data_IF_542330012843
#
_entry.id   IF_542330012843
#
_cell.length_a   1.000
_cell.length_b   1.000
_cell.length_c   1.000
_cell.angle_alpha   90.00
_cell.angle_beta   90.00
_cell.angle_gamma   90.00
#
_symmetry.space_group_name_H-M   'P 1'
#
loop_
_entity.id
_entity.type
_entity.pdbx_description
1 polymer ?
#
# COMPACT_ATOMS: atom_id res chain seq x y z
N UNK A 1 4.14 -14.20 -26.20
CA UNK A 1 3.56 -13.49 -25.21
C UNK A 1 4.00 -11.91 -25.00
N UNK A 2 3.24 -10.71 -25.80
CA UNK A 2 3.33 -9.74 -25.44
C UNK A 2 4.32 -9.32 -24.52
N UNK A 3 5.46 -8.49 -24.29
CA UNK A 3 5.62 -7.68 -23.13
C UNK A 3 4.83 -6.91 -21.77
N UNK A 4 4.08 -6.59 -22.88
CA UNK A 4 2.75 -5.46 -22.52
C UNK A 4 1.68 -6.77 -21.36
N UNK A 5 1.63 -7.25 -21.94
CA UNK A 5 0.69 -8.53 -21.61
C UNK A 5 1.08 -9.43 -19.89
N UNK A 6 2.80 -9.60 -20.11
CA UNK A 6 3.15 -10.07 -18.76
C UNK A 6 3.52 -8.95 -17.28
N UNK A 7 3.44 -7.67 -18.36
CA UNK A 7 3.94 -6.60 -17.42
C UNK A 7 2.32 -6.53 -16.39
N UNK A 8 1.34 -6.20 -17.36
CA UNK A 8 -0.63 -6.09 -16.65
C UNK A 8 -0.67 -7.09 -15.48
N UNK A 9 -0.22 -8.65 -16.06
CA UNK A 9 -0.65 -9.67 -14.82
C UNK A 9 0.27 -9.58 -13.54
N UNK A 10 1.90 -9.41 -13.67
CA UNK A 10 2.25 -8.36 -12.31
C UNK A 10 2.05 -7.33 -11.74
N UNK A 11 1.30 -6.45 -12.77
CA UNK A 11 0.34 -5.22 -11.63
C UNK A 11 -0.66 -5.81 -11.33
N UNK A 12 -1.51 -6.68 -11.50
CA UNK A 12 -3.11 -7.22 -11.04
C UNK A 12 -2.52 -7.94 -9.87
N UNK A 13 -1.78 -9.20 -9.89
CA UNK A 13 -1.18 -10.17 -8.68
C UNK A 13 -0.51 -9.62 -7.94
N UNK A 14 0.11 -8.33 -8.25
CA UNK A 14 1.21 -7.92 -6.85
C UNK A 14 0.18 -6.37 -6.10
N UNK A 15 -1.16 -6.17 -6.70
CA UNK A 15 -1.96 -5.28 -6.21
C UNK A 15 -2.80 -6.21 -5.60
N UNK A 16 -3.31 -6.97 -5.95
CA UNK A 16 -4.04 -8.38 -4.55
C UNK A 16 -3.41 -9.17 -3.77
N UNK A 17 -1.64 -9.01 -4.10
CA UNK A 17 -1.32 -9.41 -2.86
C UNK A 17 -1.19 -8.48 -1.89
N UNK A 18 -0.70 -6.97 -2.10
CA UNK A 18 -1.33 -5.50 -1.21
C UNK A 18 -2.31 -5.79 -0.61
N UNK A 19 -3.06 -6.15 -1.30
CA UNK A 19 -4.53 -6.04 -0.39
C UNK A 19 -4.64 -7.05 0.27
N UNK A 20 -4.35 -8.47 0.51
CA UNK A 20 -5.30 -8.79 0.89
C UNK A 20 -3.81 -9.01 2.19
N UNK A 21 -2.26 -8.67 2.28
CA UNK A 21 -1.55 -8.75 2.75
C UNK A 21 -2.23 -8.10 3.60
N UNK A 22 -2.26 -6.38 3.34
CA UNK A 22 -2.83 -4.86 3.99
C UNK A 22 -3.90 -5.28 4.83
N UNK A 23 -4.74 -5.91 4.86
CA UNK A 23 -5.84 -6.48 5.72
C UNK A 23 -5.31 -7.23 6.73
N UNK A 24 -4.77 -8.19 6.22
CA UNK A 24 -4.12 -9.16 7.71
C UNK A 24 -3.14 -8.51 8.43
N UNK A 25 -2.52 -7.04 7.95
CA UNK A 25 -1.31 -6.82 8.97
C UNK A 25 -2.32 -5.59 9.63
N UNK A 26 -3.31 -4.84 8.94
CA UNK A 26 -4.05 -3.93 9.88
C UNK A 26 -5.16 -4.53 11.11
N UNK A 27 -5.21 -6.17 10.96
CA UNK A 27 -5.12 -6.92 12.32
C UNK A 27 -4.57 -6.34 13.58
N UNK A 28 -3.25 -5.73 13.18
CA UNK A 28 -2.13 -5.71 14.19
C UNK A 28 -2.25 -4.28 14.54
N UNK A 29 -2.61 -3.29 15.86
CA UNK A 29 -2.50 -2.33 15.77
C UNK A 29 -1.48 -1.03 15.31
N UNK A 30 -0.65 -1.51 14.80
CA UNK A 30 0.63 -0.79 14.01
C UNK A 30 0.62 -0.48 12.53
N UNK A 31 0.07 0.83 12.42
CA UNK A 31 -0.49 1.03 10.91
C UNK A 31 0.52 0.69 9.84
N UNK A 32 1.81 1.53 10.13
CA UNK A 32 3.13 1.69 9.40
C UNK A 32 3.11 0.47 8.97
N UNK A 33 3.12 -0.88 8.99
CA UNK A 33 3.00 -2.01 9.12
C UNK A 33 2.71 -2.32 7.22
N UNK A 34 1.89 -0.94 7.20
CA UNK A 34 1.28 -1.36 5.39
C UNK A 34 2.50 -1.10 4.86
N UNK A 35 3.23 -0.26 4.91
CA UNK A 35 4.73 -0.51 3.97
C UNK A 35 5.37 -1.57 3.59
N UNK A 36 5.07 -2.71 4.57
CA UNK A 36 5.94 -4.19 4.13
C UNK A 36 5.30 -4.50 2.55
N UNK A 37 3.79 -4.97 2.62
CA UNK A 37 3.00 -5.54 1.80
C UNK A 37 3.67 -4.78 0.31
N UNK A 38 3.76 -3.60 0.24
CA UNK A 38 3.77 -2.43 -0.63
C UNK A 38 5.31 -2.62 -1.48
N UNK A 39 6.14 -2.93 -0.49
CA UNK A 39 8.03 -2.74 -0.75
C UNK A 39 8.06 -3.97 -1.36
N UNK A 40 7.08 -5.12 -1.14
CA UNK A 40 7.29 -6.53 -1.34
C UNK A 40 6.67 -6.36 -2.83
N UNK A 41 5.84 -6.22 -2.73
CA UNK A 41 4.98 -5.78 -4.22
C UNK A 41 5.86 -5.06 -5.10
N UNK A 42 6.55 -3.71 -4.54
CA UNK A 42 6.91 -3.39 -5.67
C UNK A 42 8.00 -4.06 -6.51
N UNK A 43 8.76 -4.66 -5.15
CA UNK A 43 9.77 -5.44 -5.78
C UNK A 43 9.49 -6.54 -7.32
N UNK A 44 8.16 -6.79 -6.97
CA UNK A 44 8.26 -8.26 -8.42
C UNK A 44 7.13 -7.46 -9.21
N UNK A 45 7.56 -5.62 -9.46
CA UNK A 45 6.79 -5.61 -10.35
C UNK A 45 8.35 -5.04 -11.60
N UNK A 46 7.75 -5.06 -12.82
CA UNK A 46 8.90 -5.03 -14.02
C UNK A 46 9.21 -3.66 -14.33
N UNK A 47 8.14 -2.20 -13.78
CA UNK A 47 8.38 -0.81 -14.40
C UNK A 47 8.05 -0.46 -12.78
N UNK A 48 8.63 0.57 -12.45
CA UNK A 48 8.59 1.77 -11.67
C UNK A 48 6.91 2.08 -11.45
N UNK A 49 6.17 2.51 -12.80
CA UNK A 49 5.07 3.01 -12.98
C UNK A 49 3.82 1.88 -12.12
N UNK A 50 4.03 0.51 -12.72
CA UNK A 50 3.17 -0.32 -12.44
C UNK A 50 3.85 -0.52 -10.73
N UNK A 51 4.89 -0.77 -10.67
CA UNK A 51 5.00 -0.78 -8.95
C UNK A 51 4.49 0.05 -8.03
N UNK A 52 4.74 1.68 -8.28
CA UNK A 52 4.01 2.64 -7.64
C UNK A 52 2.43 2.67 -7.76
N UNK A 53 1.65 2.72 -8.81
CA UNK A 53 0.42 2.40 -9.18
C UNK A 53 -0.12 1.03 -8.21
N UNK A 54 0.60 -0.31 -7.94
CA UNK A 54 0.33 -1.23 -6.92
C UNK A 54 0.04 -1.12 -5.65
N UNK A 55 1.35 -0.37 -5.28
CA UNK A 55 1.00 -0.02 -4.12
C UNK A 55 0.47 0.88 -3.40
N UNK A 56 0.04 2.19 -4.43
CA UNK A 56 -1.29 3.14 -3.91
C UNK A 56 -2.53 2.44 -4.09
N UNK A 57 -2.93 1.84 -4.98
CA UNK A 57 -4.27 0.90 -5.12
C UNK A 57 -4.48 0.09 -4.36
N UNK A 58 -3.53 -0.68 -4.21
CA UNK A 58 -3.51 -1.90 -3.39
C UNK A 58 -3.52 -1.64 -1.84
N UNK A 59 -3.01 -0.50 -1.13
CA UNK A 59 -3.30 -0.12 0.28
C UNK A 59 -4.17 0.88 0.41
N UNK A 60 -5.03 1.92 -0.44
CA UNK A 60 -5.93 3.15 -0.43
C UNK A 60 -7.27 2.22 -0.64
N UNK A 61 -7.61 1.16 -1.51
CA UNK A 61 -8.40 -0.18 -1.84
C UNK A 61 -8.63 -0.57 -0.14
N UNK A 62 -7.85 -1.30 0.32
CA UNK A 62 -7.53 -2.36 1.30
C UNK A 62 -8.01 -1.22 3.03
N UNK A 63 -7.45 0.36 2.94
CA UNK A 63 -8.16 1.23 3.79
C UNK A 63 -9.38 1.88 3.49
N UNK A 64 -9.55 1.82 2.42
CA UNK A 64 -11.05 2.27 2.43
C UNK A 64 -11.93 0.97 2.56
N UNK A 65 -11.78 -0.09 2.69
CA UNK A 65 -13.04 -1.28 2.95
C UNK A 65 -12.72 -1.81 4.29
N UNK A 66 -11.89 -1.11 5.00
CA UNK A 66 -11.30 -1.10 6.57
C UNK A 66 -11.97 -0.09 7.12
N UNK A 67 -11.70 1.15 6.45
CA UNK A 67 -13.02 2.68 7.13
C UNK A 67 -14.62 2.25 6.75
N UNK A 68 -15.07 1.45 5.75
CA UNK A 68 -16.45 1.28 5.56
C UNK A 68 -16.76 0.23 6.64
N UNK A 69 -16.30 -0.85 6.94
CA UNK A 69 -16.27 -1.47 8.36
C UNK A 69 -16.12 -1.05 9.70
N UNK A 70 -15.40 -0.09 9.61
CA UNK A 70 -14.88 0.55 11.15
C UNK A 70 -16.24 1.72 10.77
N UNK A 71 -16.74 2.34 10.32
CA UNK A 71 -17.86 2.76 10.16
C UNK A 71 -19.17 2.42 10.33
N UNK A 72 -19.38 1.13 9.74
CA UNK A 72 -20.42 0.39 9.99
C UNK A 72 -20.65 -0.48 11.29
N UNK A 73 -19.39 -0.72 12.15
CA UNK A 73 -19.16 -1.36 13.36
C UNK A 73 -18.62 -0.83 14.65
N UNK A 74 -17.79 0.36 14.70
CA UNK A 74 -17.61 1.08 15.40
C UNK A 74 -17.61 2.66 16.13
N UNK A 75 -18.71 2.70 14.89
CA UNK A 75 -19.30 4.55 14.93
C UNK A 75 -17.84 5.55 14.83
N UNK A 76 -16.87 5.23 14.14
CA UNK A 76 -15.06 5.43 13.47
C UNK A 76 -15.51 7.40 13.59
N UNK A 77 -16.37 7.57 12.80
CA UNK A 77 -16.75 8.88 12.41
C UNK A 77 -17.30 9.88 13.81
N UNK A 78 -17.93 9.27 14.52
CA UNK A 78 -17.95 10.14 15.86
C UNK A 78 -16.56 10.43 16.63
N UNK A 79 -15.66 9.06 16.43
CA UNK A 79 -14.49 9.25 17.56
C UNK A 79 -13.54 10.68 16.58
N UNK A 80 -13.63 10.68 15.14
CA UNK A 80 -12.96 10.92 14.51
C UNK A 80 -13.50 12.47 14.83
N UNK A 81 -14.72 12.72 14.48
CA UNK A 81 -15.04 14.64 15.09
C UNK A 81 -15.04 15.40 16.33
N UNK A 82 -14.95 14.08 16.99
CA UNK A 82 -14.21 14.11 18.36
C UNK A 82 -12.82 14.56 18.40
N UNK A 83 -11.92 13.89 18.10
CA UNK A 83 -10.92 14.31 17.42
C UNK A 83 -10.83 15.84 17.01
N UNK A 84 -11.49 16.09 16.41
CA UNK A 84 -11.10 17.06 14.75
C UNK A 84 -11.93 18.67 16.05
N UNK A 85 -12.73 17.98 16.76
CA UNK A 85 -13.03 18.91 18.16
C UNK A 85 -12.22 19.61 18.78
N UNK A 86 -10.96 19.11 19.46
CA UNK A 86 -10.42 19.21 19.95
C UNK A 86 -8.78 19.85 19.16
N UNK A 87 -9.12 19.40 18.15
CA UNK A 87 -7.80 20.26 17.50
C UNK A 87 -8.24 21.51 16.83
N UNK A 88 -8.97 21.18 16.60
CA UNK A 88 -9.59 22.69 15.25
C UNK A 88 -10.89 23.14 15.25
N UNK A 89 -12.42 22.63 15.54
CA UNK A 89 -13.40 22.47 15.77
C UNK A 89 -14.56 21.42 15.37
N UNK A 90 -15.62 21.78 15.62
CA UNK A 90 -17.21 20.51 15.27
C UNK A 90 -16.78 20.69 13.95
N UNK A 91 -17.12 19.12 13.51
CA UNK A 91 -17.53 18.76 12.41
C UNK A 91 -16.35 18.83 11.02
N UNK A 92 -15.23 18.67 11.45
CA UNK A 92 -13.54 18.33 11.18
C UNK A 92 -13.40 16.66 11.18
N UNK A 93 -14.42 15.95 11.50
CA UNK A 93 -13.50 14.58 11.25
C UNK A 93 -13.95 13.87 10.06
N UNK A 94 -14.15 14.70 8.94
CA UNK A 94 -14.31 14.04 7.30
C UNK A 94 -12.82 14.68 6.74
N UNK A 95 -12.35 15.58 7.28
CA UNK A 95 -11.12 16.30 6.77
C UNK A 95 -10.17 15.67 7.33
N UNK A 96 -9.93 14.59 8.72
CA UNK A 96 -9.14 14.03 9.48
C UNK A 96 -9.09 12.86 8.29
N UNK A 97 -10.36 11.98 8.13
CA UNK A 97 -10.61 10.95 7.55
C UNK A 97 -10.08 11.44 6.03
N UNK A 98 -9.95 12.29 5.30
CA UNK A 98 -9.16 12.48 3.78
C UNK A 98 -7.88 12.21 4.20
N UNK A 99 -7.58 13.43 5.26
CA UNK A 99 -5.68 13.20 5.60
C UNK A 99 -5.25 11.63 5.57
N UNK A 100 -6.14 10.84 6.19
CA UNK A 100 -5.82 9.55 6.96
C UNK A 100 -5.44 9.00 5.02
N UNK A 101 -6.96 8.71 4.41
CA UNK A 101 -6.72 8.12 3.28
C UNK A 101 -5.24 9.14 2.37
N UNK A 102 -5.33 10.09 2.69
CA UNK A 102 -4.01 10.25 1.80
C UNK A 102 -2.63 10.23 2.06
N UNK A 103 -2.15 10.11 3.43
CA UNK A 103 -1.36 9.16 3.74
C UNK A 103 -1.28 8.07 3.49
N UNK A 104 -2.65 6.99 3.54
CA UNK A 104 -2.27 5.69 2.70
C UNK A 104 -1.66 5.74 1.11
N UNK A 105 -2.08 6.64 0.34
CA UNK A 105 -2.00 6.52 -0.80
C UNK A 105 -0.39 7.00 -1.55
N UNK A 106 0.01 8.15 -0.25
CA UNK A 106 1.10 8.10 -0.25
C UNK A 106 2.15 7.12 0.22
N UNK A 107 2.13 6.72 1.67
CA UNK A 107 2.46 5.45 1.88
C UNK A 107 2.66 4.14 0.54
N UNK A 108 1.23 4.07 0.06
CA UNK A 108 1.50 2.77 -0.95
C UNK A 108 2.31 3.21 -2.22
N UNK A 109 2.63 4.63 -2.51
CA UNK A 109 3.10 4.86 -3.77
C UNK A 109 4.76 4.90 -3.28
N UNK A 110 4.96 5.50 -1.91
CA UNK A 110 6.58 5.41 -1.42
C UNK A 110 6.80 3.78 -1.29
N UNK A 111 6.29 2.76 -1.12
CA UNK A 111 6.25 1.56 -0.84
C UNK A 111 6.59 0.92 -1.86
N UNK A 112 5.67 1.14 -2.61
CA UNK A 112 6.09 0.42 -4.18
C UNK A 112 7.28 0.95 -4.98
N UNK A 113 7.29 2.16 -4.66
CA UNK A 113 8.65 2.90 -5.60
C UNK A 113 9.81 2.31 -4.77
N UNK A 114 10.07 2.44 -3.49
CA UNK A 114 11.21 1.72 -2.91
C UNK A 114 11.61 0.47 -3.31
N UNK A 115 10.44 -0.79 -2.71
CA UNK A 115 10.53 -1.99 -3.79
C UNK A 115 11.19 -1.94 -4.97
N UNK A 116 10.66 -1.48 -5.76
CA UNK A 116 11.12 -1.52 -6.84
C UNK A 116 12.86 -0.74 -7.63
N UNK A 117 13.13 0.05 -6.42
CA UNK A 117 14.47 0.54 -6.17
C UNK A 117 15.03 -0.38 -5.97
N UNK A 118 14.88 -0.81 -4.62
CA UNK A 118 15.72 -1.86 -4.07
C UNK A 118 15.68 -3.64 -5.19
N UNK A 119 14.65 -3.55 -5.86
CA UNK A 119 14.99 -4.62 -7.18
C UNK A 119 15.97 -4.20 -8.06
N UNK A 120 16.14 -3.16 -8.70
CA UNK A 120 17.00 -2.80 -9.47
C UNK A 120 18.39 -2.74 -8.64
N UNK A 121 18.67 -2.51 -7.61
CA UNK A 121 19.76 -2.47 -6.75
C UNK A 121 19.84 -4.07 -6.81
N UNK A 122 19.75 -4.82 -6.26
CA UNK A 122 19.95 -6.10 -6.02
C UNK A 122 19.65 -6.98 -7.00
N UNK A 123 19.57 -7.25 -8.43
CA UNK A 123 19.41 -7.72 -9.75
C UNK A 123 20.45 -7.85 -9.82
N UNK A 124 21.71 -7.29 -10.11
CA UNK A 124 23.22 -7.43 -10.77
C UNK A 124 24.23 -8.48 -9.22
N UNK A 125 23.36 -8.30 -7.87
CA UNK A 125 24.26 -9.13 -7.47
C UNK A 125 23.75 -10.52 -7.40
N UNK A 126 22.68 -10.37 -7.24
CA UNK A 126 21.49 -12.13 -7.41
C UNK A 126 22.07 -12.86 -8.43
N UNK A 127 22.11 -12.41 -9.59
CA UNK A 127 22.56 -12.60 -11.21
C UNK A 127 23.93 -13.09 -11.11
N UNK A 128 24.56 -12.26 -10.72
CA UNK A 128 26.40 -13.21 -10.20
C UNK A 128 26.12 -14.14 -9.48
N UNK A 129 25.52 -14.23 -8.32
CA UNK A 129 25.84 -15.46 -7.83
C UNK A 129 24.89 -16.39 -8.20
N UNK A 130 23.71 -16.67 -8.25
CA UNK A 130 23.13 -17.55 -9.62
C UNK A 130 24.32 -18.21 -10.49
N UNK A 131 24.84 -17.25 -11.40
CA UNK A 131 26.25 -17.48 -12.69
C UNK A 131 27.16 -18.79 -11.63
N UNK A 132 27.63 -18.63 -10.57
CA UNK A 132 28.53 -19.12 -9.56
C UNK A 132 28.39 -19.85 -8.77
N UNK A 133 26.55 -20.82 -9.06
CA UNK A 133 26.44 -21.80 -8.28
C UNK A 133 26.06 -22.41 -9.49
N UNK A 134 25.68 -22.17 -11.00
CA UNK A 134 25.86 -23.34 -12.56
C UNK A 134 27.26 -23.15 -12.47
#
# INVERSE_FOLDING_TARGET
MSEIETTYKYFIYTTIFVICLTMLLTLVPVWQLVIIPCIVAGFFNKQLRYAILSGLTGITISWLIYIIVAFATRNTYAILDQVGALMVGTGFGGLILLIIVVIGLLMGALGGGLGYSISILLKPYLDQKIRKIK
#
